data_IF_347553672983
#
_entry.id   IF_347553672983
#
_cell.length_a   1.000
_cell.length_b   1.000
_cell.length_c   1.000
_cell.angle_alpha   90.00
_cell.angle_beta   90.00
_cell.angle_gamma   90.00
#
_symmetry.space_group_name_H-M   'P 1'
#
loop_
_entity.id
_entity.type
_entity.pdbx_description
1 polymer ?
#
# COMPACT_ATOMS: atom_id res chain seq x y z
N UNK A 1 -23.72 2.82 2.67
CA UNK A 1 -22.87 2.33 1.37
C UNK A 1 -21.58 2.04 1.22
N UNK A 2 -21.08 2.33 2.53
CA UNK A 2 -19.21 1.87 2.77
C UNK A 2 -19.08 0.65 3.50
N UNK A 3 -20.31 0.27 3.78
CA UNK A 3 -20.90 -0.70 5.37
C UNK A 3 -20.29 -2.51 4.37
N UNK A 4 -20.51 -2.00 3.11
CA UNK A 4 -20.14 -3.54 2.05
C UNK A 4 -19.09 -3.60 1.42
N UNK A 5 -18.31 -2.42 1.73
CA UNK A 5 -17.05 -2.59 0.61
C UNK A 5 -16.17 -3.66 1.35
N UNK A 6 -16.05 -3.68 2.25
CA UNK A 6 -14.89 -4.96 2.65
C UNK A 6 -15.01 -6.66 2.01
N UNK A 7 -16.50 -6.66 1.71
CA UNK A 7 -16.82 -7.55 1.83
C UNK A 7 -16.95 -8.06 -0.32
N UNK A 8 -17.17 -6.89 -0.98
CA UNK A 8 -16.75 -7.01 -2.17
C UNK A 8 -15.57 -7.09 -2.55
N UNK A 9 -14.44 -6.81 -1.91
CA UNK A 9 -13.09 -5.77 -2.07
C UNK A 9 -12.44 -8.13 -1.91
N UNK A 10 -12.89 -8.17 -0.96
CA UNK A 10 -12.78 -10.00 -0.18
C UNK A 10 -13.14 -10.29 -1.45
N UNK A 11 -14.62 -10.37 -1.89
CA UNK A 11 -14.79 -11.33 -2.89
C UNK A 11 -13.76 -11.52 -4.58
N UNK A 12 -13.70 -10.36 -4.38
CA UNK A 12 -12.64 -9.60 -5.49
C UNK A 12 -10.97 -9.40 -5.31
N UNK A 13 -10.84 -10.88 -3.81
CA UNK A 13 -9.84 -10.62 -3.65
C UNK A 13 -8.16 -10.87 -4.58
N UNK A 14 -8.47 -11.73 -5.64
CA UNK A 14 -7.09 -11.92 -6.52
C UNK A 14 -7.36 -10.51 -7.63
N UNK A 15 -8.24 -10.05 -7.77
CA UNK A 15 -8.36 -8.55 -9.03
C UNK A 15 -7.41 -7.61 -7.58
N UNK A 16 -7.64 -7.71 -6.44
CA UNK A 16 -7.56 -6.62 -5.85
C UNK A 16 -5.93 -6.49 -5.34
N UNK A 17 -5.18 -7.38 -5.10
CA UNK A 17 -3.98 -8.01 -5.04
C UNK A 17 -3.25 -7.82 -5.96
N UNK A 18 -3.76 -8.56 -7.68
CA UNK A 18 -3.21 -8.64 -8.14
C UNK A 18 -3.22 -6.58 -9.00
N UNK A 19 -4.04 -5.75 -8.92
CA UNK A 19 -4.11 -4.29 -8.78
C UNK A 19 -3.31 -3.84 -8.16
N UNK A 20 -2.51 -4.26 -6.73
CA UNK A 20 -1.63 -3.63 -6.05
C UNK A 20 -0.17 -3.77 -6.26
N UNK A 21 -0.07 -5.21 -7.00
CA UNK A 21 0.83 -5.72 -7.46
C UNK A 21 1.74 -4.98 -8.86
N UNK A 22 0.13 -4.60 -9.70
CA UNK A 22 0.91 -3.94 -10.84
C UNK A 22 0.93 -2.88 -10.55
N UNK A 23 0.06 -1.70 -9.44
CA UNK A 23 0.89 -0.54 -9.21
C UNK A 23 1.89 -0.54 -8.46
N UNK A 24 2.68 -1.57 -8.06
CA UNK A 24 4.27 -1.74 -7.59
C UNK A 24 5.04 -1.63 -8.81
N UNK A 25 4.62 -2.73 -9.71
CA UNK A 25 5.49 -2.95 -10.79
C UNK A 25 5.52 -1.76 -11.40
N UNK A 26 4.01 -1.32 -12.00
CA UNK A 26 4.33 -0.24 -12.58
C UNK A 26 4.97 1.10 -12.29
N UNK A 27 4.90 1.80 -11.02
CA UNK A 27 5.84 2.44 -10.03
C UNK A 27 6.94 2.28 -10.30
N UNK A 28 7.32 0.75 -9.90
CA UNK A 28 9.20 0.22 -10.31
C UNK A 28 9.74 0.91 -11.72
N UNK A 29 8.60 0.69 -12.46
CA UNK A 29 8.97 0.81 -14.20
C UNK A 29 9.66 2.18 -14.20
N UNK A 30 8.45 3.06 -13.82
CA UNK A 30 8.56 4.27 -13.92
C UNK A 30 10.04 4.93 -13.00
N UNK A 31 10.01 4.24 -12.06
CA UNK A 31 11.92 4.99 -11.47
C UNK A 31 12.73 4.48 -12.01
N UNK A 32 12.63 2.79 -12.13
CA UNK A 32 14.04 2.41 -13.39
C UNK A 32 14.07 2.85 -14.34
N UNK A 33 13.51 3.60 -15.29
CA UNK A 33 13.37 4.02 -16.23
C UNK A 33 14.12 5.73 -16.23
N UNK A 34 14.16 6.51 -15.53
CA UNK A 34 14.82 7.80 -14.98
C UNK A 34 13.86 8.47 -14.90
N UNK A 35 12.57 8.12 -15.01
CA UNK A 35 11.39 9.00 -15.22
C UNK A 35 11.18 9.72 -14.05
N UNK A 36 11.64 9.51 -13.03
CA UNK A 36 10.91 10.12 -11.41
C UNK A 36 12.28 9.82 -10.59
N UNK A 37 12.54 11.12 -9.93
CA UNK A 37 13.80 11.07 -8.84
C UNK A 37 13.81 9.86 -7.97
N UNK A 38 15.02 9.59 -7.95
CA UNK A 38 14.99 8.38 -7.00
C UNK A 38 14.82 8.96 -5.61
N UNK A 39 13.65 7.96 -4.89
CA UNK A 39 12.91 8.70 -3.44
C UNK A 39 13.24 7.11 -2.59
N UNK A 40 14.05 7.50 -1.56
CA UNK A 40 13.95 6.08 -0.67
C UNK A 40 12.71 5.61 -0.02
N UNK A 41 11.75 6.59 0.35
CA UNK A 41 10.62 6.57 0.73
C UNK A 41 9.59 5.76 -0.30
N UNK A 42 10.07 6.30 -1.68
CA UNK A 42 8.47 5.90 -2.68
C UNK A 42 9.22 4.61 -3.07
N UNK A 43 10.51 3.76 -2.61
CA UNK A 43 10.58 2.44 -2.96
C UNK A 43 10.47 1.40 -2.39
N UNK A 44 11.04 2.18 -1.12
CA UNK A 44 10.11 1.20 0.03
C UNK A 44 8.71 0.79 0.22
N UNK A 45 7.62 1.93 -0.22
CA UNK A 45 6.51 1.88 0.07
C UNK A 45 5.99 1.09 -1.05
N UNK A 46 6.17 1.36 -2.64
CA UNK A 46 5.74 0.37 -3.62
C UNK A 46 6.22 -0.72 -3.55
N UNK A 47 7.38 -0.99 -2.81
CA UNK A 47 7.52 -2.52 -2.62
C UNK A 47 7.46 -3.00 -1.54
N UNK A 48 6.38 -2.83 -0.85
CA UNK A 48 5.85 -3.27 0.27
C UNK A 48 4.17 -3.41 -0.12
N UNK A 49 3.71 -2.72 -0.56
CA UNK A 49 2.43 -2.76 -1.23
C UNK A 49 1.74 -3.78 -2.41
N UNK A 50 3.62 -4.10 -3.28
CA UNK A 50 3.34 -5.21 -3.92
C UNK A 50 3.69 -6.37 -2.89
N UNK A 51 4.85 -6.49 -1.82
CA UNK A 51 4.70 -7.47 -1.33
C UNK A 51 3.17 -7.95 -0.40
N UNK A 52 2.50 -7.20 -0.25
CA UNK A 52 1.13 -7.41 0.50
C UNK A 52 0.48 -7.85 -0.66
N UNK A 53 0.52 -7.56 -1.64
CA UNK A 53 -0.80 -7.70 -2.91
C UNK A 53 -0.15 -8.81 -2.99
N UNK A 54 1.16 -9.56 -2.87
CA UNK A 54 1.31 -10.76 -3.12
C UNK A 54 0.96 -12.21 -1.86
N UNK A 55 1.32 -11.45 -1.09
CA UNK A 55 0.50 -12.26 0.60
C UNK A 55 -0.79 -12.15 0.25
N UNK A 56 -1.65 -11.30 -0.34
CA UNK A 56 -2.81 -11.40 -0.03
C UNK A 56 -3.45 -12.25 -0.99
N UNK A 57 -3.10 -12.64 -2.45
CA UNK A 57 -3.17 -13.57 -3.61
C UNK A 57 -2.79 -14.97 -2.81
N UNK A 58 -2.15 -15.10 -1.87
CA UNK A 58 -1.90 -16.62 -1.65
C UNK A 58 -3.29 -17.38 -1.11
N UNK A 59 -3.33 -18.66 -1.76
CA UNK A 59 -4.70 -19.20 -1.14
C UNK A 59 -5.37 -19.28 0.29
N UNK A 60 -4.31 -19.22 1.20
CA UNK A 60 -4.95 -18.77 2.53
C UNK A 60 -4.16 -17.48 3.33
N UNK A 61 -4.63 -16.62 3.37
CA UNK A 61 -4.12 -14.87 3.73
C UNK A 61 -4.11 -15.08 5.38
N UNK A 62 -5.10 -16.25 5.65
CA UNK A 62 -5.07 -16.51 6.94
C UNK A 62 -4.05 -16.95 7.88
N UNK A 63 -3.18 -17.84 7.21
CA UNK A 63 -2.34 -18.77 7.35
C UNK A 63 -1.43 -17.50 8.81
N UNK A 64 -1.18 -18.32 9.53
CA UNK A 64 -0.43 -17.65 10.45
C UNK A 64 1.13 -16.80 10.18
N UNK A 65 1.35 -17.36 9.03
CA UNK A 65 3.34 -16.78 8.74
C UNK A 65 2.29 -15.29 7.58
N UNK A 66 1.80 -15.98 6.75
CA UNK A 66 0.97 -15.10 6.31
C UNK A 66 0.78 -13.24 6.86
N UNK A 67 -0.24 -13.60 7.44
CA UNK A 67 -0.34 -12.29 8.67
C UNK A 67 0.61 -12.02 9.53
N UNK A 68 1.74 -12.99 9.45
CA UNK A 68 2.97 -11.69 10.45
C UNK A 68 3.86 -11.73 9.33
N UNK A 69 4.10 -11.97 8.51
CA UNK A 69 4.81 -11.13 7.46
C UNK A 69 4.14 -10.07 6.80
N UNK A 70 2.99 -9.98 6.72
CA UNK A 70 1.86 -8.85 6.32
C UNK A 70 1.56 -7.62 7.35
N UNK A 71 2.03 -7.74 8.73
CA UNK A 71 2.26 -6.98 9.91
C UNK A 71 3.32 -6.94 9.73
N UNK A 72 4.49 -7.32 9.67
CA UNK A 72 6.19 -6.67 9.53
C UNK A 72 6.27 -5.69 8.54
N UNK A 73 5.65 -5.92 7.18
CA UNK A 73 6.15 -5.05 6.30
C UNK A 73 5.09 -4.06 6.40
N UNK A 74 3.73 -4.13 6.37
CA UNK A 74 3.27 -3.05 6.77
C UNK A 74 3.30 -2.37 8.02
N UNK A 75 3.93 -2.45 9.09
CA UNK A 75 4.25 -1.52 10.22
C UNK A 75 5.77 -0.91 9.46
N UNK A 76 6.36 -1.15 9.00
CA UNK A 76 7.67 -0.82 8.03
C UNK A 76 6.73 0.59 7.28
N UNK A 77 6.19 -0.46 6.15
CA UNK A 77 5.99 0.44 4.99
C UNK A 77 5.05 1.55 5.59
N UNK A 78 3.92 2.03 6.82
CA UNK A 78 3.30 2.54 7.54
C UNK A 78 3.97 3.82 8.43
N UNK A 79 5.30 3.01 9.17
CA UNK A 79 6.26 4.16 9.27
C UNK A 79 7.05 4.77 8.47
N UNK A 80 7.68 4.52 6.76
CA UNK A 80 8.12 5.09 5.74
C UNK A 80 6.65 6.00 5.14
N UNK A 81 6.03 5.77 5.25
CA UNK A 81 4.66 6.35 4.42
C UNK A 81 4.12 7.34 5.75
N UNK A 82 4.35 7.42 6.49
CA UNK A 82 3.64 8.20 7.38
C UNK A 82 4.94 9.54 7.79
N UNK A 83 6.02 9.00 7.72
CA UNK A 83 7.12 10.16 7.95
C UNK A 83 7.13 11.15 6.68
N UNK A 84 6.85 10.48 5.28
CA UNK A 84 7.48 11.14 4.42
C UNK A 84 5.76 12.38 4.50
N UNK A 85 4.49 11.41 4.40
CA UNK A 85 3.35 12.10 4.71
C UNK A 85 3.19 13.63 5.36
N UNK A 86 3.98 13.64 6.65
CA UNK A 86 4.24 14.41 7.52
C UNK A 86 5.10 14.92 7.34
N UNK A 87 6.50 14.81 6.50
CA UNK A 87 7.22 15.87 6.26
C UNK A 87 6.57 17.17 5.05
N UNK A 88 5.51 16.47 4.22
CA UNK A 88 4.77 17.15 3.42
C UNK A 88 3.48 18.19 4.45
N UNK A 89 3.28 17.44 5.36
CA UNK A 89 2.51 18.79 6.40
C UNK A 89 3.29 19.58 7.25
N UNK A 90 4.68 19.07 7.29
CA UNK A 90 5.70 20.23 8.28
C UNK A 90 5.64 21.71 6.73
N UNK A 91 6.03 21.06 5.67
CA UNK A 91 6.43 22.02 4.77
C UNK A 91 4.99 22.97 4.49
N UNK A 92 3.79 22.10 4.51
CA UNK A 92 2.76 23.03 4.61
C UNK A 92 2.31 24.10 5.51
N UNK A 93 2.68 23.55 6.79
CA UNK A 93 2.28 24.74 7.66
C UNK A 93 3.82 25.75 8.15
N UNK A 94 5.16 25.66 7.50
CA UNK A 94 6.23 26.18 7.03
C UNK A 94 6.01 27.39 6.04
N UNK A 95 4.85 27.13 4.93
CA UNK A 95 4.65 27.83 4.13
C UNK A 95 5.57 27.40 2.60
N UNK A 96 6.56 26.40 3.17
CA UNK A 96 7.21 26.02 1.92
C UNK A 96 6.75 24.76 1.22
N UNK A 97 5.52 24.99 1.24
CA UNK A 97 5.13 23.63 0.14
C UNK A 97 4.23 24.33 -1.40
N UNK A 98 4.75 23.53 -2.58
CA UNK A 98 4.75 23.91 -3.75
C UNK A 98 4.18 22.71 -4.11
N UNK A 99 3.04 22.53 -5.08
CA UNK A 99 2.32 21.71 -5.76
C UNK A 99 3.00 21.06 -6.68
N UNK A 100 3.84 21.96 -7.28
CA UNK A 100 4.84 21.83 -8.41
C UNK A 100 3.94 21.78 -9.90
N UNK A 101 4.40 21.85 -11.20
CA UNK A 101 4.27 21.63 -12.26
C UNK A 101 3.59 20.40 -12.21
N UNK A 102 3.69 19.28 -12.20
CA UNK A 102 3.38 17.87 -11.62
C UNK A 102 3.08 17.64 -10.77
N UNK A 103 1.52 18.48 -10.25
CA UNK A 103 1.13 17.64 -8.97
C UNK A 103 0.41 16.61 -8.69
N UNK A 104 0.22 15.68 -9.55
CA UNK A 104 -0.12 14.55 -9.44
C UNK A 104 1.16 13.53 -9.16
N UNK A 105 2.11 13.90 -9.13
CA UNK A 105 3.43 12.99 -8.16
C UNK A 105 4.12 13.45 -7.34
N UNK A 106 2.58 14.65 -6.67
CA UNK A 106 3.68 15.36 -5.32
C UNK A 106 4.21 14.53 -4.49
N UNK A 107 4.84 14.14 -3.31
CA UNK A 107 5.27 13.10 -2.63
C UNK A 107 4.43 13.03 -1.11
N UNK A 108 3.57 14.50 -0.38
CA UNK A 108 2.70 14.12 0.16
C UNK A 108 1.47 13.61 0.18
N UNK A 109 0.84 13.62 -1.44
CA UNK A 109 0.09 13.16 -2.02
C UNK A 109 -0.03 11.65 -2.09
N UNK A 110 1.20 11.00 -2.79
CA UNK A 110 1.60 9.84 -3.33
C UNK A 110 1.41 8.98 -1.72
N UNK A 111 2.32 9.88 -1.16
CA UNK A 111 2.44 8.73 0.67
C UNK A 111 1.55 8.86 1.36
N UNK A 112 0.18 9.76 0.86
CA UNK A 112 -1.28 9.27 1.58
C UNK A 112 -1.83 8.57 0.81
N UNK A 113 -1.87 8.59 -0.45
CA UNK A 113 -2.17 6.89 -1.26
C UNK A 113 -1.73 5.83 -0.64
N UNK A 114 -0.29 5.87 -0.53
CA UNK A 114 0.70 4.40 -0.03
C UNK A 114 -0.23 4.11 1.28
N UNK A 115 -0.27 4.96 2.22
CA UNK A 115 -0.98 4.86 3.99
C UNK A 115 -2.22 3.92 3.24
N UNK A 116 -3.15 4.78 2.96
CA UNK A 116 -4.20 4.01 2.76
C UNK A 116 -4.59 2.60 1.91
N UNK A 117 -3.26 2.65 1.01
CA UNK A 117 -3.38 1.11 0.38
C UNK A 117 -2.66 0.01 1.49
N UNK A 118 -1.58 0.63 1.54
CA UNK A 118 -0.92 -0.08 2.55
C UNK A 118 -1.99 -0.99 3.86
N UNK A 119 -2.86 -0.30 4.67
CA UNK A 119 -4.08 -0.36 5.50
C UNK A 119 -4.61 -1.13 5.49
N UNK A 120 -5.14 -0.80 3.83
CA UNK A 120 -6.31 -1.47 3.33
C UNK A 120 -6.07 -3.18 2.84
N UNK A 121 -4.78 -3.26 2.65
CA UNK A 121 -4.46 -4.45 2.28
C UNK A 121 -4.21 -5.59 3.33
N UNK A 122 -3.57 -4.70 4.49
CA UNK A 122 -3.38 -5.33 5.72
C UNK A 122 -4.91 -5.37 6.50
N UNK A 123 -5.33 -4.50 6.55
CA UNK A 123 -6.99 -5.04 7.01
C UNK A 123 -7.35 -6.19 6.19
N UNK A 124 -7.43 -5.76 5.17
CA UNK A 124 -8.37 -7.18 4.29
C UNK A 124 -7.75 -8.71 4.46
N UNK A 125 -6.23 -8.80 4.43
CA UNK A 125 -5.50 -9.78 5.13
C UNK A 125 -5.95 -10.35 6.52
N UNK A 126 -6.37 -9.59 7.30
CA UNK A 126 -6.70 -10.18 8.54
C UNK A 126 -8.34 -10.14 8.58
N UNK A 127 -9.17 -9.62 7.80
CA UNK A 127 -10.06 -9.97 7.77
C UNK A 127 -10.81 -11.11 7.18
N UNK A 128 -9.81 -11.38 6.40
CA UNK A 128 -10.36 -12.83 5.53
C UNK A 128 -10.48 -13.98 7.02
N UNK A 129 -11.37 -14.68 6.57
CA UNK A 129 -11.68 -15.93 7.49
C UNK A 129 -11.33 -17.12 6.53
N UNK A 130 -10.79 -18.25 7.33
CA UNK A 130 -11.29 -19.53 6.62
C UNK A 130 -12.30 -19.87 6.78
N UNK A 131 -13.03 -20.13 6.10
CA UNK A 131 -14.17 -21.15 6.49
C UNK A 131 -13.74 -22.47 6.82
N UNK A 132 -13.93 -22.52 8.45
CA UNK A 132 -14.10 -23.70 9.10
C UNK A 132 -15.08 -24.92 8.44
N UNK A 133 -15.40 -25.12 7.20
CA UNK A 133 -15.85 -26.55 6.70
C UNK A 133 -14.02 -27.74 6.96
N UNK A 134 -14.56 -28.99 7.83
CA UNK A 134 -13.19 -29.55 7.94
C UNK A 134 -12.09 -29.16 9.50
N UNK A 135 -13.07 -29.65 10.90
CA UNK A 135 -12.58 -30.67 11.70
C UNK A 135 -13.64 -30.93 12.01
#
# INVERSE_FOLDING_TARGET
MFDRLPELLLRHRRIVGGVAIAIAILTWTIDLTGLVYECPFCRSQRTVIGLLGLLFMLPNPAHWLVRYLSAVFAVFGLSVASTQHFRGWANIMSGEFSWGEQWYINPWMLSGFAIGIITGLLLLIWMWKRDHSVD
#
